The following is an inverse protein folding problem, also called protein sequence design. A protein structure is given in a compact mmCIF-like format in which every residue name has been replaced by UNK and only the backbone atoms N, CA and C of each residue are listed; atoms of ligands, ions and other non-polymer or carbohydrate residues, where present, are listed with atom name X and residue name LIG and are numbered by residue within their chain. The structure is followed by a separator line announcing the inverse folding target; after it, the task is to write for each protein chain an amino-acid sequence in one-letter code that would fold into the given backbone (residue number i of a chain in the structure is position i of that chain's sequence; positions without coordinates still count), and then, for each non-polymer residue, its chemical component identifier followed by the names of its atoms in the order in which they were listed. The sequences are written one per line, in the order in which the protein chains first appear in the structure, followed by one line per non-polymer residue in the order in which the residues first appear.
data_IF_810319641828
#
_entry.id   IF_810319641828
#
_cell.length_a   1.000
_cell.length_b   1.000
_cell.length_c   1.000
_cell.angle_alpha   90.00
_cell.angle_beta   90.00
_cell.angle_gamma   90.00
#
_symmetry.space_group_name_H-M   'P 1'
#
loop_
_entity.id
_entity.type
_entity.pdbx_description
1 polymer ?
#
# COMPACT_ATOMS: atom_id res chain seq x y z
N UNK A 1 -16.88 -8.72 -40.16
CA UNK A 1 -16.11 -8.15 -38.98
C UNK A 1 -14.74 -8.42 -39.04
N UNK A 2 -14.74 -6.94 -38.43
CA UNK A 2 -13.22 -6.39 -38.94
C UNK A 2 -12.50 -7.03 -37.49
N UNK A 3 -11.19 -7.88 -37.47
CA UNK A 3 -10.49 -7.76 -36.52
C UNK A 3 -8.90 -7.04 -36.52
N UNK A 4 -9.03 -6.23 -35.17
CA UNK A 4 -8.35 -5.46 -35.53
C UNK A 4 -6.55 -6.14 -34.39
N UNK A 5 -5.90 -6.22 -35.45
CA UNK A 5 -4.55 -6.23 -34.65
C UNK A 5 -4.05 -5.31 -33.44
N UNK A 6 -2.95 -6.40 -32.61
CA UNK A 6 -2.14 -5.06 -31.86
C UNK A 6 -1.86 -4.09 -31.74
N UNK A 7 -1.11 -4.77 -33.17
CA UNK A 7 -0.28 -3.67 -33.60
C UNK A 7 -0.86 -2.46 -34.33
N UNK A 8 -2.06 -2.98 -34.67
CA UNK A 8 -2.66 -2.14 -35.80
C UNK A 8 -3.22 -1.07 -34.54
N UNK A 9 -4.32 -1.28 -33.70
CA UNK A 9 -4.38 -1.09 -32.28
C UNK A 9 -3.33 -0.21 -31.88
N UNK A 10 -1.95 -0.78 -31.74
CA UNK A 10 -1.07 0.68 -31.02
C UNK A 10 -0.63 1.58 -32.33
N UNK A 11 -1.07 1.14 -33.29
CA UNK A 11 -0.77 2.71 -34.56
C UNK A 11 -1.97 3.71 -34.10
N UNK A 12 -3.08 3.21 -34.24
CA UNK A 12 -4.41 4.12 -33.86
C UNK A 12 -3.89 4.81 -33.05
N UNK A 13 -3.62 4.25 -31.91
CA UNK A 13 -3.22 5.24 -30.73
C UNK A 13 -1.99 5.95 -30.89
N UNK A 14 -1.02 5.46 -31.33
CA UNK A 14 0.03 6.90 -31.55
C UNK A 14 -0.45 7.86 -32.68
N UNK A 15 -0.85 7.53 -33.80
CA UNK A 15 -1.92 8.70 -34.62
C UNK A 15 -2.71 9.31 -34.20
N UNK A 16 -3.47 8.78 -33.25
CA UNK A 16 -4.45 9.54 -32.64
C UNK A 16 -3.75 10.82 -31.23
N UNK A 17 -3.14 10.21 -31.04
CA UNK A 17 -2.46 10.94 -29.80
C UNK A 17 -1.49 12.10 -30.28
N UNK A 18 -0.63 11.88 -31.78
CA UNK A 18 0.33 13.17 -32.26
C UNK A 18 -1.26 13.54 -33.11
N UNK A 19 -2.02 13.72 -33.64
CA UNK A 19 -3.12 14.44 -34.12
C UNK A 19 -3.98 15.27 -33.07
N UNK A 20 -3.83 15.06 -31.91
CA UNK A 20 -4.59 15.60 -30.66
C UNK A 20 -3.26 16.56 -29.86
N UNK A 21 -1.77 16.22 -30.17
CA UNK A 21 -0.89 16.69 -30.02
C UNK A 21 -0.25 17.94 -30.15
N UNK A 22 -1.10 18.54 -32.30
CA UNK A 22 -0.91 18.64 -33.45
C UNK A 22 -1.73 19.80 -33.62
N UNK A 23 -3.01 19.74 -33.07
CA UNK A 23 -4.16 20.50 -33.26
C UNK A 23 -4.40 21.97 -32.52
N UNK A 24 -5.16 22.86 -32.60
CA UNK A 24 -4.86 24.10 -32.41
C UNK A 24 -5.80 23.96 -30.88
N UNK A 25 -5.22 25.04 -29.95
CA UNK A 25 -6.10 25.36 -28.94
C UNK A 25 -7.31 25.87 -29.27
N UNK A 26 -8.56 25.39 -29.38
CA UNK A 26 -9.64 25.64 -29.62
C UNK A 26 -10.67 25.63 -28.57
N UNK A 27 -10.07 25.24 -27.15
CA UNK A 27 -10.73 25.69 -25.88
C UNK A 27 -9.59 25.85 -24.90
N UNK A 28 -10.01 25.94 -23.65
CA UNK A 28 -8.85 26.19 -22.66
C UNK A 28 -8.31 24.78 -21.80
N UNK A 29 -9.59 23.80 -22.06
CA UNK A 29 -9.33 22.24 -21.94
C UNK A 29 -8.50 21.36 -22.57
N UNK A 30 -7.90 22.07 -23.51
CA UNK A 30 -7.24 21.60 -24.76
C UNK A 30 -5.93 21.21 -24.48
N UNK A 31 -5.52 21.73 -23.10
CA UNK A 31 -3.69 21.45 -23.01
C UNK A 31 -4.01 19.70 -21.95
N UNK A 32 -5.35 19.94 -21.15
CA UNK A 32 -5.51 18.66 -20.87
C UNK A 32 -5.47 17.38 -21.55
N UNK A 33 -6.28 17.99 -22.83
CA UNK A 33 -5.91 16.68 -23.85
C UNK A 33 -4.53 16.14 -24.76
N UNK A 34 -4.08 17.73 -25.00
CA UNK A 34 -2.64 17.43 -24.79
C UNK A 34 -1.45 16.33 -24.29
N UNK A 35 -1.92 17.29 -22.92
CA UNK A 35 -1.09 16.46 -21.53
C UNK A 35 -1.82 14.94 -21.57
N UNK A 36 -2.55 14.57 -21.70
CA UNK A 36 -2.97 12.71 -21.87
C UNK A 36 -2.35 12.34 -22.71
N UNK A 37 -2.62 12.97 -23.91
CA UNK A 37 -2.07 12.44 -25.44
C UNK A 37 -0.63 11.87 -25.07
N UNK A 38 0.18 13.30 -24.53
CA UNK A 38 1.65 12.80 -24.16
C UNK A 38 1.66 11.96 -23.06
N UNK A 39 1.04 11.42 -22.36
CA UNK A 39 1.23 10.79 -21.14
C UNK A 39 1.07 8.94 -21.86
N UNK A 40 -0.35 8.96 -22.47
CA UNK A 40 -0.40 8.20 -23.48
C UNK A 40 0.44 7.60 -24.80
N UNK A 41 1.27 8.07 -24.93
CA UNK A 41 2.33 8.34 -25.44
C UNK A 41 3.71 7.87 -24.66
N UNK A 42 3.90 8.20 -23.98
CA UNK A 42 4.99 7.78 -22.72
C UNK A 42 4.24 5.90 -22.39
N UNK A 43 3.79 6.17 -22.16
CA UNK A 43 2.83 4.92 -21.34
C UNK A 43 2.97 3.32 -22.35
N UNK A 44 3.26 4.01 -24.19
CA UNK A 44 3.68 3.10 -24.75
C UNK A 44 4.62 2.22 -25.04
N UNK A 45 5.89 3.16 -24.22
CA UNK A 45 7.11 3.44 -23.96
C UNK A 45 7.87 2.60 -22.90
N UNK A 46 6.96 2.62 -21.49
CA UNK A 46 7.61 2.35 -20.87
C UNK A 46 7.68 0.78 -20.63
N UNK A 47 8.67 0.23 -20.45
CA UNK A 47 8.90 -1.21 -19.93
C UNK A 47 8.05 -1.36 -18.91
N UNK A 48 6.97 -2.22 -19.24
CA UNK A 48 6.20 -2.69 -18.08
C UNK A 48 6.62 -2.60 -16.58
N UNK A 49 6.17 -1.72 -15.62
CA UNK A 49 6.64 -1.80 -14.27
C UNK A 49 6.31 -3.03 -13.57
N UNK A 50 7.28 -4.30 -13.68
CA UNK A 50 6.90 -5.89 -13.02
C UNK A 50 7.04 -4.70 -11.87
N UNK A 51 5.85 -5.43 -11.06
CA UNK A 51 5.54 -5.29 -9.91
C UNK A 51 6.11 -6.44 -9.31
N UNK A 52 7.68 -6.61 -8.64
CA UNK A 52 8.60 -7.01 -8.03
C UNK A 52 7.26 -7.36 -6.79
N UNK A 53 7.16 -9.14 -6.15
CA UNK A 53 6.61 -9.52 -5.49
C UNK A 53 7.23 -8.69 -4.47
N UNK A 54 7.68 -7.88 -4.12
CA UNK A 54 8.65 -7.60 -2.50
C UNK A 54 8.26 -5.81 -2.46
N UNK A 55 6.99 -5.77 -2.32
CA UNK A 55 6.64 -4.86 -1.82
C UNK A 55 7.49 -4.61 -0.24
N UNK A 56 7.87 -3.23 -0.08
CA UNK A 56 9.03 -3.11 1.44
C UNK A 56 8.16 -3.92 2.55
N UNK A 57 8.29 -4.48 3.65
CA UNK A 57 7.50 -5.13 4.59
C UNK A 57 7.11 -3.57 5.15
N UNK A 58 5.84 -3.66 5.47
CA UNK A 58 5.39 -2.48 6.18
C UNK A 58 5.73 -1.74 7.33
N UNK A 59 6.35 -0.65 7.09
CA UNK A 59 6.91 0.20 8.27
C UNK A 59 5.75 0.24 9.28
N UNK A 60 6.42 -0.63 10.55
CA UNK A 60 5.42 -0.17 11.66
C UNK A 60 6.06 1.04 12.06
N UNK A 61 5.12 2.16 12.08
CA UNK A 61 5.69 3.50 12.63
C UNK A 61 6.47 3.62 14.51
N UNK A 62 6.59 4.32 14.91
CA UNK A 62 7.53 4.61 15.69
C UNK A 62 6.44 4.38 17.05
N UNK A 63 5.40 4.79 17.48
CA UNK A 63 4.13 4.74 18.46
C UNK A 63 3.19 3.47 18.08
N UNK A 64 3.95 2.37 17.28
CA UNK A 64 2.91 1.54 16.64
C UNK A 64 3.67 0.18 17.01
N UNK A 65 2.83 -1.03 18.06
CA UNK A 65 3.25 -2.08 18.71
C UNK A 65 2.81 -3.10 17.77
N UNK A 66 3.25 -3.92 17.09
CA UNK A 66 2.90 -5.74 16.71
C UNK A 66 2.49 -6.02 17.90
N UNK A 67 1.47 -6.48 17.87
CA UNK A 67 0.77 -7.37 19.01
C UNK A 67 0.27 -8.92 18.45
N UNK A 68 0.62 -9.87 18.79
CA UNK A 68 0.18 -11.61 18.13
C UNK A 68 -1.34 -11.52 18.14
N UNK A 69 -2.02 -11.63 16.99
CA UNK A 69 -3.59 -11.76 16.74
C UNK A 69 -4.14 -12.34 18.23
N UNK A 70 -3.64 -13.62 18.16
CA UNK A 70 -4.04 -14.29 19.15
C UNK A 70 -2.79 -14.78 20.81
N UNK A 71 -3.59 -13.94 21.46
CA UNK A 71 -2.49 -13.75 22.43
C UNK A 71 -2.03 -14.48 23.25
N UNK A 72 -0.25 -14.88 23.46
CA UNK A 72 0.33 -16.18 23.74
C UNK A 72 -0.13 -16.55 25.31
N UNK A 73 0.54 -17.62 25.71
CA UNK A 73 0.16 -17.78 27.24
C UNK A 73 0.89 -17.03 28.17
N UNK A 74 2.47 -16.15 28.08
CA UNK A 74 3.19 -15.30 28.92
C UNK A 74 1.84 -14.29 28.46
N UNK A 75 1.54 -13.87 27.82
CA UNK A 75 0.46 -12.49 27.44
C UNK A 75 -0.70 -12.95 28.35
N UNK A 76 -1.26 -14.02 28.63
CA UNK A 76 -2.53 -14.19 29.09
C UNK A 76 -2.20 -14.31 30.82
N UNK A 77 -1.14 -15.04 30.98
CA UNK A 77 -0.73 -15.26 32.43
C UNK A 77 -0.23 -13.57 33.31
N UNK A 78 0.37 -12.70 31.76
CA UNK A 78 1.01 -11.33 32.95
C UNK A 78 -0.91 -10.30 33.17
N UNK A 79 -1.70 -10.58 32.25
CA UNK A 79 -3.35 -10.23 32.29
C UNK A 79 -3.72 -10.84 33.76
N UNK A 80 -3.38 -11.93 33.52
CA UNK A 80 -4.37 -12.69 34.88
C UNK A 80 -3.79 -12.55 36.27
N UNK A 81 -2.25 -12.13 36.55
CA UNK A 81 -1.50 -11.68 37.53
C UNK A 81 -2.25 -9.98 37.68
N UNK A 82 -2.07 -9.50 36.49
CA UNK A 82 -2.38 -8.02 36.98
C UNK A 82 -3.93 -7.69 36.90
N UNK A 83 -4.66 -8.59 36.65
CA UNK A 83 -5.93 -8.68 37.14
C UNK A 83 -6.14 -8.90 38.92
N UNK A 84 -5.52 -10.20 39.29
CA UNK A 84 -6.06 -10.47 40.20
C UNK A 84 -5.32 -9.73 41.23
N UNK A 85 -4.04 -8.73 41.10
CA UNK A 85 -3.46 -7.58 42.11
C UNK A 85 -4.30 -6.72 42.15
N UNK A 86 -5.11 -6.03 41.71
CA UNK A 86 -6.02 -4.63 40.86
C UNK A 86 -6.93 -4.79 41.76
N UNK A 87 -7.58 -3.52 42.39
CA UNK A 87 -8.65 -3.00 42.74
C UNK A 87 -9.48 -2.70 42.13
N UNK A 88 -10.72 -3.24 42.07
CA UNK A 88 -12.11 -3.40 40.77
C UNK A 88 -11.84 -1.87 39.84
N UNK A 89 -11.39 -0.77 40.71
CA UNK A 89 -11.04 0.53 39.33
C UNK A 89 -9.95 0.20 38.47
N UNK A 90 -10.13 0.33 37.02
CA UNK A 90 -9.32 0.35 36.44
C UNK A 90 -8.16 -1.24 36.11
N UNK A 91 -8.74 -2.35 36.91
CA UNK A 91 -8.61 -3.70 36.64
C UNK A 91 -8.51 -4.40 35.32
N UNK A 92 -8.95 -3.78 34.44
CA UNK A 92 -8.97 -3.99 33.11
C UNK A 92 -8.06 -3.78 32.61
N UNK A 93 -7.92 -2.25 32.50
CA UNK A 93 -6.68 -1.52 32.06
C UNK A 93 -5.36 -1.90 32.01
N UNK A 94 -5.24 -2.07 33.16
CA UNK A 94 -3.60 -3.03 33.52
C UNK A 94 -3.82 -4.47 33.65
N UNK A 95 -4.47 -4.81 33.47
CA UNK A 95 -4.46 -6.57 32.94
C UNK A 95 -4.11 -6.09 31.19
N UNK A 96 -4.65 -5.49 30.08
CA UNK A 96 -4.62 -4.83 29.24
C UNK A 96 -3.07 -4.46 29.09
N UNK A 97 -2.67 -3.44 30.02
CA UNK A 97 -1.46 -2.87 29.80
C UNK A 97 -0.35 -4.13 30.01
N UNK A 98 -0.59 -4.97 31.03
CA UNK A 98 0.36 -6.01 30.96
C UNK A 98 0.22 -6.58 30.15
N UNK A 99 -0.63 -7.66 28.98
CA UNK A 99 -0.78 -8.22 28.50
C UNK A 99 0.33 -7.91 27.25
N UNK A 100 0.28 -6.33 26.98
CA UNK A 100 1.17 -5.58 25.79
C UNK A 100 2.34 -5.69 26.13
N UNK A 101 2.89 -5.24 27.28
CA UNK A 101 4.19 -5.30 28.14
C UNK A 101 5.18 -6.61 27.90
N UNK A 102 3.93 -8.29 27.70
CA UNK A 102 4.23 -9.55 27.67
C UNK A 102 4.59 -9.88 26.11
N UNK A 103 4.28 -9.06 25.64
CA UNK A 103 4.10 -9.35 24.22
C UNK A 103 5.35 -9.50 23.41
N UNK A 104 5.73 -10.43 22.86
CA UNK A 104 7.26 -11.04 22.17
C UNK A 104 7.58 -9.49 21.29
N UNK A 105 8.89 -8.94 21.86
CA UNK A 105 9.72 -8.14 20.71
C UNK A 105 9.75 -8.99 19.89
N UNK A 106 9.93 -7.74 18.41
CA UNK A 106 10.61 -8.34 17.60
C UNK A 106 11.68 -8.51 17.28
N UNK A 107 12.79 -9.36 17.42
CA UNK A 107 13.37 -9.88 17.29
C UNK A 107 14.63 -9.32 15.86
N UNK A 108 15.83 -8.55 16.28
CA UNK A 108 16.38 -8.05 15.24
C UNK A 108 17.06 -8.78 14.04
N UNK A 109 16.83 -10.25 14.41
CA UNK A 109 16.85 -11.45 13.19
C UNK A 109 16.22 -11.79 12.20
N UNK A 110 14.79 -10.46 12.59
CA UNK A 110 14.21 -11.30 11.41
C UNK A 110 13.97 -10.27 10.36
N UNK A 111 15.11 -9.13 10.44
CA UNK A 111 16.09 -7.96 9.57
C UNK A 111 16.79 -8.38 8.44
N UNK A 112 17.42 -9.64 8.11
CA UNK A 112 18.42 -10.09 7.59
C UNK A 112 17.65 -10.59 6.23
#
# INVERSE_FOLDING_TARGET
MTIITREQQKQILIDTANHVISRDNTSPYSENLRELARIALASLETKSVVWTDASPAPVVPDDWRLVPKNPTGPMLAAGYQAYMKGQHRGRFYRSYQAMLEAAPKLSEVDRE
#
